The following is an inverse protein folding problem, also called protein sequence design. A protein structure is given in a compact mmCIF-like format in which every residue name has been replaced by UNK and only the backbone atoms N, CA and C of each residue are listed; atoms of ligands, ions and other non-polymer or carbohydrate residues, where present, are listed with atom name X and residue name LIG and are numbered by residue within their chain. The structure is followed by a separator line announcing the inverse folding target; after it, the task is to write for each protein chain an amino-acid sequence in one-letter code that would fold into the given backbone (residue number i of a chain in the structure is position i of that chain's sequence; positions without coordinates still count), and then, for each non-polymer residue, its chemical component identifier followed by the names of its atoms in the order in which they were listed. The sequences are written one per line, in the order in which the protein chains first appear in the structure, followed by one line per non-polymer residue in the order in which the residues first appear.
data_IF_526760925703
#
_entry.id   IF_526760925703
#
_cell.length_a   1.000
_cell.length_b   1.000
_cell.length_c   1.000
_cell.angle_alpha   90.00
_cell.angle_beta   90.00
_cell.angle_gamma   90.00
#
_symmetry.space_group_name_H-M   'P 1'
#
loop_
_entity.id
_entity.type
_entity.pdbx_description
1 polymer ?
#
# COMPACT_ATOMS: atom_id res chain seq x y z
N UNK A 1 0.07 -1.53 -40.84
CA UNK A 1 -0.16 -2.50 -41.81
C UNK A 1 -1.29 -3.59 -41.68
N UNK A 2 -2.02 -4.01 -40.28
CA UNK A 2 -3.29 -4.50 -40.25
C UNK A 2 -4.58 -4.37 -41.10
N UNK A 3 -4.68 -2.98 -40.90
CA UNK A 3 -5.60 -1.76 -41.75
C UNK A 3 -6.00 -1.98 -43.12
N UNK A 4 -4.51 -2.42 -43.66
CA UNK A 4 -3.59 -2.37 -44.85
C UNK A 4 -4.57 -3.92 -45.25
N UNK A 5 -4.07 -5.03 -44.94
CA UNK A 5 -5.00 -6.52 -44.65
C UNK A 5 -6.23 -6.64 -44.67
N UNK A 6 -6.73 -5.94 -43.54
CA UNK A 6 -8.29 -5.93 -43.75
C UNK A 6 -8.84 -5.74 -44.90
N UNK A 7 -8.24 -3.96 -45.55
CA UNK A 7 -8.78 -3.92 -46.73
C UNK A 7 -8.83 -4.34 -47.84
N UNK A 8 -7.26 -5.16 -47.79
CA UNK A 8 -7.22 -6.27 -49.08
C UNK A 8 -8.49 -7.27 -48.64
N UNK A 9 -8.69 -8.26 -47.26
CA UNK A 9 -9.82 -9.18 -47.17
C UNK A 9 -10.83 -8.30 -47.71
N UNK A 10 -11.80 -7.82 -47.29
CA UNK A 10 -12.81 -7.13 -47.48
C UNK A 10 -12.93 -6.84 -48.81
N UNK A 11 -11.71 -6.42 -49.74
CA UNK A 11 -11.86 -6.42 -51.22
C UNK A 11 -11.61 -7.46 -52.43
N UNK A 12 -11.16 -8.83 -51.53
CA UNK A 12 -10.91 -9.80 -52.48
C UNK A 12 -11.70 -10.42 -53.30
N UNK A 13 -13.27 -9.87 -53.18
CA UNK A 13 -13.80 -10.64 -54.08
C UNK A 13 -14.40 -9.28 -55.26
N UNK A 14 -13.65 -8.79 -54.91
CA UNK A 14 -14.17 -7.61 -56.43
C UNK A 14 -12.57 -7.95 -56.88
N UNK A 15 -11.12 -7.70 -56.61
CA UNK A 15 -10.32 -7.29 -57.45
C UNK A 15 -9.09 -8.40 -56.83
N UNK A 16 -8.13 -9.08 -57.64
CA UNK A 16 -7.06 -9.80 -57.60
C UNK A 16 -6.13 -9.47 -56.22
N UNK A 17 -6.33 -9.97 -55.46
CA UNK A 17 -5.04 -9.89 -54.29
C UNK A 17 -3.93 -9.21 -54.45
N UNK A 18 -3.16 -9.62 -55.60
CA UNK A 18 -1.63 -9.42 -55.89
C UNK A 18 -2.05 -7.70 -56.35
N UNK A 19 -2.83 -7.30 -57.54
CA UNK A 19 -3.20 -6.25 -57.57
C UNK A 19 -3.47 -4.92 -56.65
N UNK A 20 -4.60 -5.66 -55.49
CA UNK A 20 -4.40 -4.84 -53.77
C UNK A 20 -3.04 -4.41 -53.25
N UNK A 21 -2.48 -5.83 -53.15
CA UNK A 21 -1.00 -5.83 -52.53
C UNK A 21 0.08 -5.12 -53.36
N UNK A 22 0.18 -4.91 -54.54
CA UNK A 22 1.07 -3.73 -55.20
C UNK A 22 0.42 -2.33 -54.81
N UNK A 23 -0.91 -2.38 -55.29
CA UNK A 23 -1.12 -0.78 -55.18
C UNK A 23 -1.21 -0.07 -53.71
N UNK A 24 -1.45 -1.08 -52.64
CA UNK A 24 -1.37 -0.77 -51.19
C UNK A 24 0.38 -1.02 -50.77
N UNK A 25 1.62 -1.24 -51.57
CA UNK A 25 2.90 -1.42 -51.20
C UNK A 25 2.97 -2.05 -50.37
N UNK A 26 2.56 -3.10 -49.85
CA UNK A 26 2.89 -4.48 -49.18
C UNK A 26 3.10 -5.89 -50.25
N UNK A 27 3.53 -6.79 -49.53
CA UNK A 27 4.20 -8.27 -49.87
C UNK A 27 2.93 -8.93 -49.93
N UNK A 28 2.61 -9.71 -50.91
CA UNK A 28 1.21 -10.75 -50.78
C UNK A 28 1.76 -11.78 -49.58
N UNK A 29 2.93 -12.29 -49.49
CA UNK A 29 3.22 -13.33 -48.29
C UNK A 29 3.14 -12.79 -47.22
N UNK A 30 2.67 -11.58 -46.70
CA UNK A 30 2.54 -10.63 -45.27
C UNK A 30 1.19 -10.52 -45.34
N UNK A 31 0.50 -10.63 -46.42
CA UNK A 31 -0.88 -10.70 -46.46
C UNK A 31 -1.21 -12.11 -46.22
N UNK A 32 -0.80 -12.96 -46.81
CA UNK A 32 -1.06 -14.42 -46.07
C UNK A 32 -0.80 -14.92 -45.01
N UNK A 33 0.58 -14.55 -44.94
CA UNK A 33 0.24 -14.92 -43.31
C UNK A 33 -0.09 -14.27 -42.19
N UNK A 34 -0.88 -13.17 -42.35
CA UNK A 34 -2.14 -12.28 -41.61
C UNK A 34 -2.96 -12.83 -41.48
N UNK A 35 -3.36 -13.49 -42.84
CA UNK A 35 -4.62 -14.15 -43.23
C UNK A 35 -4.92 -15.47 -42.58
N UNK A 36 -3.82 -16.30 -42.67
CA UNK A 36 -3.79 -17.85 -41.82
C UNK A 36 -3.41 -17.24 -40.27
N UNK A 37 -2.53 -16.56 -39.62
CA UNK A 37 -2.43 -16.06 -37.91
C UNK A 37 -2.63 -14.61 -37.75
N UNK A 38 -4.03 -14.30 -37.64
CA UNK A 38 -4.34 -12.40 -37.60
C UNK A 38 -3.44 -11.96 -36.07
N UNK A 39 -2.95 -12.44 -35.42
CA UNK A 39 -2.43 -12.40 -34.36
C UNK A 39 -1.09 -12.75 -34.26
N UNK A 40 0.15 -11.87 -34.11
CA UNK A 40 1.27 -12.12 -34.20
C UNK A 40 1.65 -12.68 -32.62
N UNK A 41 2.86 -13.46 -33.15
CA UNK A 41 3.45 -13.97 -30.99
C UNK A 41 3.39 -13.45 -30.23
N UNK A 42 3.89 -11.84 -30.48
CA UNK A 42 3.88 -10.77 -29.86
C UNK A 42 2.77 -10.31 -29.02
N UNK A 43 1.62 -10.32 -30.12
CA UNK A 43 -0.01 -10.27 -29.76
C UNK A 43 -0.24 -11.23 -28.79
N UNK A 44 -0.26 -12.38 -29.02
CA UNK A 44 -0.95 -13.37 -28.53
C UNK A 44 -0.21 -12.98 -26.69
N UNK A 45 1.63 -12.91 -26.69
CA UNK A 45 2.15 -12.70 -25.20
C UNK A 45 1.95 -11.03 -24.81
N UNK A 46 1.14 -10.68 -25.28
CA UNK A 46 0.83 -9.26 -24.56
C UNK A 46 -1.08 -9.39 -24.10
N UNK A 47 -1.25 -10.30 -25.05
CA UNK A 47 -2.43 -10.94 -24.13
C UNK A 47 -2.57 -11.54 -23.21
N UNK A 48 -1.55 -13.04 -23.02
CA UNK A 48 -1.40 -13.30 -22.04
C UNK A 48 -0.82 -12.48 -20.38
N UNK A 49 0.30 -11.55 -20.95
CA UNK A 49 0.39 -10.94 -19.49
C UNK A 49 -0.18 -9.59 -19.16
N UNK A 50 -1.34 -9.47 -19.75
CA UNK A 50 -2.18 -8.63 -19.67
C UNK A 50 -3.56 -9.21 -18.74
N UNK A 51 -3.49 -10.71 -18.95
CA UNK A 51 -4.04 -11.30 -17.85
C UNK A 51 -3.53 -11.59 -16.42
N UNK A 52 -1.84 -11.34 -16.24
CA UNK A 52 -1.38 -11.46 -15.27
C UNK A 52 -1.32 -10.09 -14.37
N UNK A 53 -1.42 -9.38 -15.43
CA UNK A 53 -1.01 -7.29 -15.11
C UNK A 53 -2.08 -7.46 -14.46
N UNK A 54 -3.84 -7.45 -14.94
CA UNK A 54 -5.37 -7.69 -14.12
C UNK A 54 -4.98 -8.33 -13.16
N UNK A 55 -4.53 -9.67 -13.12
CA UNK A 55 -4.95 -10.01 -11.65
C UNK A 55 -3.76 -9.38 -10.48
N UNK A 56 -2.40 -9.06 -10.84
CA UNK A 56 -1.63 -8.47 -9.68
C UNK A 56 -2.60 -6.95 -9.67
N UNK A 57 -3.25 -6.29 -10.49
CA UNK A 57 -3.74 -4.90 -10.17
C UNK A 57 -4.84 -5.68 -9.33
N UNK A 58 -6.09 -6.36 -9.35
CA UNK A 58 -6.86 -6.69 -8.91
C UNK A 58 -6.85 -7.12 -7.20
N UNK A 59 -5.83 -7.97 -7.44
CA UNK A 59 -5.32 -8.27 -5.89
C UNK A 59 -4.94 -7.11 -4.85
N UNK A 60 -4.17 -5.92 -5.69
CA UNK A 60 -4.14 -4.88 -4.81
C UNK A 60 -4.89 -4.10 -4.54
N UNK A 61 -6.48 -4.65 -4.76
CA UNK A 61 -7.94 -3.83 -4.56
C UNK A 61 -7.29 -2.21 -5.71
N UNK A 62 -6.53 -2.27 -6.60
CA UNK A 62 -6.67 -1.42 -7.49
C UNK A 62 -5.71 -0.33 -7.11
N UNK A 63 -4.72 -0.26 -5.98
CA UNK A 63 -4.08 0.75 -5.88
C UNK A 63 -2.69 0.35 -6.26
N UNK A 64 -2.18 -0.61 -7.29
CA UNK A 64 -1.03 -0.85 -7.88
C UNK A 64 -0.36 -0.08 -8.91
N UNK A 65 0.15 0.45 -9.11
CA UNK A 65 0.93 0.95 -10.41
C UNK A 65 1.88 0.22 -11.09
N UNK A 66 2.09 0.28 -12.72
CA UNK A 66 3.32 -0.48 -13.33
C UNK A 66 4.50 -0.67 -12.41
N UNK A 67 5.27 0.00 -11.96
CA UNK A 67 6.20 -0.44 -11.36
C UNK A 67 6.23 -1.84 -10.53
N UNK A 68 5.20 -1.45 -9.58
CA UNK A 68 4.84 -2.40 -8.20
C UNK A 68 4.46 -3.89 -9.09
N UNK A 69 3.27 -4.01 -10.19
CA UNK A 69 2.85 -4.66 -11.18
C UNK A 69 4.13 -5.45 -11.70
N UNK A 70 4.94 -4.65 -12.09
CA UNK A 70 6.43 -5.42 -12.96
C UNK A 70 7.06 -6.57 -11.93
N UNK A 71 7.21 -5.76 -10.52
CA UNK A 71 8.21 -6.32 -9.51
C UNK A 71 6.98 -7.75 -8.91
N UNK A 72 5.88 -8.03 -9.17
CA UNK A 72 4.61 -8.75 -8.86
C UNK A 72 5.29 -9.85 -10.20
N UNK A 73 5.27 -9.63 -11.30
CA UNK A 73 5.40 -10.51 -12.53
C UNK A 73 7.01 -11.16 -12.44
N UNK A 74 7.94 -10.23 -12.08
CA UNK A 74 9.40 -10.60 -11.95
C UNK A 74 9.35 -11.82 -10.89
N UNK A 75 8.23 -11.57 -9.74
CA UNK A 75 8.34 -12.45 -8.83
C UNK A 75 7.91 -14.02 -9.30
N UNK A 76 6.84 -14.06 -10.17
CA UNK A 76 6.26 -15.22 -10.43
C UNK A 76 7.09 -15.66 -12.00
N UNK A 77 8.34 -14.87 -11.96
CA UNK A 77 9.22 -15.16 -13.39
C UNK A 77 9.50 -14.62 -14.38
N UNK A 78 8.13 -14.30 -14.83
CA UNK A 78 8.06 -13.29 -16.20
C UNK A 78 8.95 -12.18 -16.20
N UNK A 79 9.54 -12.81 -17.66
CA UNK A 79 10.59 -11.99 -18.39
C UNK A 79 10.11 -10.59 -19.31
N UNK A 80 9.62 -9.23 -18.63
CA UNK A 80 9.02 -8.27 -19.22
C UNK A 80 9.79 -7.14 -18.83
N UNK A 81 9.50 -6.10 -19.71
CA UNK A 81 10.45 -4.98 -19.37
C UNK A 81 9.11 -3.79 -18.66
N UNK A 82 9.48 -2.98 -17.76
CA UNK A 82 8.39 -2.33 -17.16
C UNK A 82 7.68 -0.59 -18.43
N UNK A 83 8.10 -0.77 -19.51
CA UNK A 83 7.85 0.28 -20.25
C UNK A 83 6.74 -0.74 -21.01
N UNK A 84 6.59 -1.76 -21.53
CA UNK A 84 6.04 -3.17 -21.50
C UNK A 84 4.60 -2.87 -20.90
N UNK A 85 4.89 -3.29 -19.39
CA UNK A 85 3.56 -3.40 -18.81
C UNK A 85 3.12 -1.57 -18.64
N UNK A 86 3.55 -0.59 -18.43
CA UNK A 86 2.92 0.61 -18.66
C UNK A 86 2.38 0.87 -19.72
N UNK A 87 2.97 0.20 -20.39
CA UNK A 87 1.99 0.28 -22.16
C UNK A 87 0.78 -0.57 -21.90
N UNK A 88 1.01 -1.72 -21.87
CA UNK A 88 -0.22 -2.97 -21.58
C UNK A 88 -1.53 -1.81 -20.54
N UNK A 89 -1.40 -1.53 -19.62
CA UNK A 89 -1.97 -1.27 -18.23
C UNK A 89 -2.51 -0.23 -19.04
N UNK A 90 -1.94 0.91 -19.80
CA UNK A 90 -2.53 2.47 -20.42
C UNK A 90 -3.42 1.61 -21.42
N UNK A 91 -3.47 0.82 -22.08
CA UNK A 91 -4.18 0.34 -22.90
C UNK A 91 -5.12 -0.26 -22.63
N UNK A 92 -5.47 -0.88 -21.58
CA UNK A 92 -6.48 -1.78 -20.71
C UNK A 92 -7.23 -0.55 -19.70
N UNK A 93 -6.99 0.61 -19.81
CA UNK A 93 -7.67 1.65 -18.89
C UNK A 93 -7.17 1.40 -17.33
N UNK A 94 -6.18 0.59 -17.37
CA UNK A 94 -5.50 -0.14 -15.53
C UNK A 94 -4.52 1.27 -15.47
N UNK A 95 -5.05 2.09 -14.11
CA UNK A 95 -4.11 3.27 -13.37
C UNK A 95 -4.22 2.61 -11.66
N UNK A 96 -3.09 3.31 -11.35
CA UNK A 96 -2.88 3.20 -9.92
C UNK A 96 -3.93 4.37 -9.31
N UNK A 97 -3.52 4.12 -7.71
CA UNK A 97 -4.88 5.43 -7.06
C UNK A 97 -3.35 5.99 -6.68
N UNK A 98 -3.91 7.78 -7.14
CA UNK A 98 -3.04 8.65 -6.68
C UNK A 98 -4.08 9.84 -6.25
N UNK A 99 -3.02 10.11 -4.94
CA UNK A 99 -3.49 10.93 -3.71
C UNK A 99 -3.98 12.00 -4.03
N UNK A 100 -5.13 12.83 -3.51
CA UNK A 100 -4.93 14.45 -3.37
C UNK A 100 -4.07 14.69 -3.23
N UNK A 101 -3.25 16.14 -3.94
CA UNK A 101 -3.14 17.29 -2.74
C UNK A 101 -3.65 18.20 -2.32
N UNK A 102 -3.96 17.66 -0.52
CA UNK A 102 -4.86 18.78 0.19
C UNK A 102 -3.03 19.61 1.47
N UNK A 103 -3.47 20.52 1.66
CA UNK A 103 -2.42 21.14 2.28
C UNK A 103 -2.97 20.64 3.33
N UNK A 104 -1.81 20.52 4.70
CA UNK A 104 -2.58 20.03 5.80
C UNK A 104 -3.25 21.49 6.87
N UNK A 105 -4.27 21.54 7.66
CA UNK A 105 -4.57 22.50 8.43
C UNK A 105 -3.58 22.72 9.57
N UNK A 106 -3.44 23.66 10.08
CA UNK A 106 -3.21 24.00 11.46
C UNK A 106 -4.38 23.85 12.41
N UNK A 107 -4.10 22.84 13.46
CA UNK A 107 -4.54 22.26 14.25
C UNK A 107 -3.64 23.15 16.14
N UNK A 108 -4.20 23.71 16.49
CA UNK A 108 -3.80 24.37 17.95
C UNK A 108 -4.85 23.77 19.42
N UNK A 109 -3.77 23.11 20.00
CA UNK A 109 -4.35 22.74 21.63
C UNK A 109 -3.60 22.64 22.16
N UNK A 110 -3.45 22.95 23.67
CA UNK A 110 -2.40 23.37 24.80
C UNK A 110 -2.36 21.59 25.11
N UNK A 111 -1.27 20.83 24.98
CA UNK A 111 -0.90 19.48 26.18
C UNK A 111 -0.69 19.89 27.51
N UNK A 112 -0.95 19.14 28.15
CA UNK A 112 -0.88 18.65 29.17
C UNK A 112 0.88 18.28 29.67
N UNK A 113 1.23 17.53 29.65
CA UNK A 113 2.47 17.48 30.51
C UNK A 113 3.31 16.39 28.95
N UNK A 114 4.30 17.10 28.67
CA UNK A 114 4.50 15.77 26.95
C UNK A 114 6.13 15.23 27.96
N UNK A 115 6.43 14.04 27.35
CA UNK A 115 7.56 13.77 27.31
C UNK A 115 8.44 14.21 26.47
N UNK A 116 9.95 13.93 26.84
CA UNK A 116 10.93 14.16 26.21
C UNK A 116 10.81 13.57 24.29
N UNK A 117 10.97 14.24 23.57
CA UNK A 117 11.41 13.49 22.30
C UNK A 117 13.11 12.77 22.30
N UNK A 118 12.47 11.33 22.32
CA UNK A 118 13.90 10.73 22.09
C UNK A 118 14.46 10.28 21.03
N UNK A 119 13.20 10.14 20.12
CA UNK A 119 13.06 9.49 18.62
C UNK A 119 14.00 10.65 17.66
N UNK A 120 13.89 11.57 17.85
CA UNK A 120 14.99 12.91 17.45
C UNK A 120 14.94 12.70 15.99
N UNK A 121 13.72 11.73 15.33
CA UNK A 121 13.58 11.95 13.51
C UNK A 121 14.61 10.82 13.32
N UNK A 122 15.04 9.48 13.92
CA UNK A 122 15.78 8.59 13.47
C UNK A 122 14.81 7.70 13.20
N UNK A 123 14.58 7.64 12.25
CA UNK A 123 13.24 6.44 11.43
C UNK A 123 14.10 5.54 11.05
N UNK A 124 15.67 4.97 10.93
CA UNK A 124 16.07 4.07 10.64
C UNK A 124 16.73 3.32 11.67
N UNK A 125 15.69 2.19 11.97
CA UNK A 125 15.55 1.43 12.74
C UNK A 125 16.26 0.23 12.68
N UNK A 126 17.09 -0.29 13.28
CA UNK A 126 17.79 -2.14 12.79
C UNK A 126 17.69 -3.30 13.23
N UNK A 127 16.39 -3.78 14.10
CA UNK A 127 15.91 -4.59 14.36
C UNK A 127 14.54 -4.13 14.73
N UNK A 128 13.59 -5.21 14.91
CA UNK A 128 12.21 -4.95 15.09
C UNK A 128 11.83 -4.43 16.49
N UNK A 129 10.94 -4.16 16.86
CA UNK A 129 10.48 -4.74 18.22
C UNK A 129 11.67 -3.11 19.14
N UNK A 130 12.26 -2.21 18.91
CA UNK A 130 13.46 -1.31 19.28
C UNK A 130 12.35 0.01 19.59
N UNK A 131 11.48 0.08 18.20
CA UNK A 131 11.11 1.46 18.56
C UNK A 131 9.08 1.31 17.10
N UNK A 132 8.47 1.59 18.29
CA UNK A 132 6.99 1.29 17.76
C UNK A 132 6.69 3.14 18.01
N UNK A 133 5.94 3.58 16.76
CA UNK A 133 4.72 5.04 16.89
C UNK A 133 3.48 4.93 16.85
N UNK A 134 2.76 5.36 17.48
CA UNK A 134 1.56 5.69 17.47
C UNK A 134 0.72 6.87 17.11
N UNK A 135 -0.71 7.08 16.28
CA UNK A 135 -1.28 7.66 15.89
C UNK A 135 -2.91 7.35 16.15
N UNK A 136 -3.42 8.47 15.90
CA UNK A 136 -4.88 7.98 16.11
C UNK A 136 -5.10 8.95 14.33
N UNK A 137 -6.33 8.74 13.93
CA UNK A 137 -7.20 9.04 12.89
C UNK A 137 -8.39 8.49 13.00
N UNK A 138 -9.29 9.21 12.45
CA UNK A 138 -10.87 9.34 12.80
C UNK A 138 -11.43 8.71 10.88
N UNK A 139 -12.61 8.48 11.28
CA UNK A 139 -13.31 7.98 9.74
C UNK A 139 -14.69 8.16 10.01
N UNK A 140 -15.09 8.69 9.05
CA UNK A 140 -16.64 9.02 8.96
C UNK A 140 -17.34 7.95 8.07
N UNK A 141 -18.76 7.91 9.34
CA UNK A 141 -19.43 6.73 9.14
C UNK A 141 -20.97 7.48 8.95
N UNK A 142 -21.99 7.06 8.29
CA UNK A 142 -23.11 7.77 8.75
C UNK A 142 -23.99 7.49 10.35
N UNK A 143 -23.02 6.30 11.00
CA UNK A 143 -23.70 6.37 12.38
C UNK A 143 -22.51 7.82 13.01
N UNK A 144 -21.64 8.32 12.75
CA UNK A 144 -20.69 8.82 13.28
C UNK A 144 -19.01 8.74 13.09
N UNK A 145 -18.46 9.58 13.72
CA UNK A 145 -17.19 9.26 14.37
C UNK A 145 -16.70 7.69 14.77
N UNK A 146 -15.90 7.22 14.01
CA UNK A 146 -15.15 6.52 14.28
C UNK A 146 -13.43 6.21 14.23
N UNK A 147 -13.21 6.20 15.25
CA UNK A 147 -11.47 6.63 15.59
C UNK A 147 -10.88 5.15 15.40
N UNK A 148 -9.61 5.70 15.12
CA UNK A 148 -8.53 4.15 14.53
C UNK A 148 -7.63 4.38 15.32
N UNK A 149 -6.62 3.92 16.31
CA UNK A 149 -5.66 3.90 17.07
C UNK A 149 -4.67 2.90 16.32
N UNK A 150 -3.51 3.20 15.81
CA UNK A 150 -2.32 2.31 15.72
C UNK A 150 -0.89 1.96 16.29
N UNK A 151 -0.38 1.18 16.27
CA UNK A 151 0.60 1.18 16.91
C UNK A 151 1.72 0.48 15.46
N UNK A 152 3.01 1.11 14.87
CA UNK A 152 3.83 0.46 13.76
C UNK A 152 5.05 0.27 14.38
N UNK A 153 5.62 -0.75 14.22
CA UNK A 153 7.09 -1.00 14.05
C UNK A 153 8.33 -0.10 13.01
N UNK A 154 8.94 0.69 13.73
CA UNK A 154 9.56 1.54 12.62
C UNK A 154 10.49 1.12 11.73
N UNK A 155 11.03 -0.37 12.77
CA UNK A 155 11.99 -1.31 11.68
C UNK A 155 11.38 -2.22 10.48
N UNK A 156 10.41 -2.34 10.19
CA UNK A 156 9.51 -3.10 9.35
C UNK A 156 8.50 -2.40 8.22
N UNK A 157 7.81 -1.18 9.09
CA UNK A 157 6.69 -0.01 8.83
C UNK A 157 4.94 -1.55 9.25
N UNK A 158 5.36 -2.92 9.93
CA UNK A 158 4.32 -3.24 10.28
C UNK A 158 3.44 -2.71 11.58
N UNK A 159 2.18 -2.72 11.01
CA UNK A 159 1.09 -2.55 12.01
C UNK A 159 0.78 -3.52 13.19
N UNK A 160 1.80 -3.18 14.33
CA UNK A 160 1.82 -4.78 15.09
C UNK A 160 0.49 -4.32 15.87
N UNK A 161 -0.12 -3.60 16.41
CA UNK A 161 -1.63 -3.31 17.10
C UNK A 161 -2.49 -1.74 16.29
N UNK A 162 -3.30 -2.33 16.80
CA UNK A 162 -4.44 -1.30 16.68
C UNK A 162 -5.60 -1.22 17.13
N UNK A 163 -6.86 -0.15 17.28
CA UNK A 163 -7.97 -0.31 18.26
C UNK A 163 -8.88 0.47 17.57
N UNK A 164 -9.90 0.17 16.97
CA UNK A 164 -11.26 0.97 16.81
C UNK A 164 -12.46 1.22 17.98
N UNK A 165 -12.54 2.91 18.38
CA UNK A 165 -13.71 3.14 19.13
C UNK A 165 -14.29 4.14 18.52
N UNK A 166 -15.89 4.80 19.10
CA UNK A 166 -16.65 5.87 19.03
C UNK A 166 -16.40 6.69 19.25
N UNK A 167 -15.65 6.87 20.59
CA UNK A 167 -14.71 7.90 21.55
C UNK A 167 -13.29 7.85 20.81
N UNK A 168 -12.92 8.67 20.95
CA UNK A 168 -11.27 9.21 21.50
C UNK A 168 -10.54 9.13 22.79
N UNK A 169 -10.84 8.24 23.61
CA UNK A 169 -10.51 8.54 24.92
C UNK A 169 -9.29 7.49 24.82
N UNK A 170 -8.10 7.98 26.03
CA UNK A 170 -7.15 7.34 26.50
C UNK A 170 -6.91 5.45 26.28
N UNK A 171 -8.17 4.88 26.24
CA UNK A 171 -8.69 2.80 26.52
C UNK A 171 -8.29 2.95 25.10
N UNK A 172 -8.51 3.93 23.92
CA UNK A 172 -8.40 3.29 22.38
C UNK A 172 -7.29 3.54 22.07
N UNK A 173 -6.15 4.14 22.78
CA UNK A 173 -4.41 3.77 22.42
C UNK A 173 -3.99 3.20 23.19
N UNK A 174 -4.23 2.60 24.29
CA UNK A 174 -4.58 1.98 25.46
C UNK A 174 -4.27 0.27 24.74
N UNK A 175 -5.79 0.07 24.35
CA UNK A 175 -6.08 -1.56 23.68
C UNK A 175 -4.97 -1.63 22.17
N UNK A 176 -5.14 -0.57 21.46
CA UNK A 176 -4.18 -1.02 21.13
C UNK A 176 -2.43 -1.12 20.51
N UNK A 177 -2.22 -0.41 22.10
CA UNK A 177 -0.79 -0.75 22.30
C UNK A 177 -0.47 -2.06 23.27
N UNK A 178 -1.58 -2.59 24.03
CA UNK A 178 -1.63 -3.95 24.37
C UNK A 178 -1.84 -4.75 23.41
N UNK A 179 -2.84 -4.52 22.05
CA UNK A 179 -2.33 -5.49 20.87
C UNK A 179 -1.21 -6.19 21.00
N UNK A 180 -0.24 -5.03 20.35
CA UNK A 180 1.29 -4.50 19.93
C UNK A 180 2.13 -5.38 21.19
N UNK A 181 1.99 -5.34 22.39
CA UNK A 181 3.13 -5.73 23.00
C UNK A 181 2.19 -7.91 23.60
N UNK A 182 1.17 -8.01 23.01
CA UNK A 182 0.47 -9.52 23.28
C UNK A 182 0.86 -10.10 21.84
N UNK A 183 0.84 -9.19 21.02
CA UNK A 183 1.65 -9.73 19.15
C UNK A 183 2.69 -10.08 19.47
N UNK A 184 4.06 -8.99 19.86
CA UNK A 184 4.96 -9.21 19.53
C UNK A 184 6.04 -9.23 20.90
N UNK A 185 5.61 -9.66 22.27
CA UNK A 185 5.97 -9.96 23.51
C UNK A 185 7.16 -9.39 23.49
N UNK A 186 8.09 -8.15 23.33
CA UNK A 186 9.39 -7.81 23.04
C UNK A 186 9.87 -8.05 24.58
N UNK A 187 11.33 -8.74 24.55
CA UNK A 187 11.85 -9.09 25.57
C UNK A 187 12.82 -7.56 26.13
N UNK A 188 12.85 -6.91 25.25
CA UNK A 188 13.80 -5.45 25.60
C UNK A 188 12.63 -4.38 25.53
N UNK A 189 13.51 -3.28 26.33
CA UNK A 189 12.48 -2.31 26.33
C UNK A 189 12.01 -1.71 24.99
N UNK A 190 10.84 -1.36 24.73
CA UNK A 190 10.44 -0.90 23.66
C UNK A 190 10.34 1.11 23.61
N UNK A 191 10.74 1.80 22.92
CA UNK A 191 10.44 3.44 22.75
C UNK A 191 9.36 3.23 22.24
N UNK A 192 8.01 3.86 22.72
CA UNK A 192 6.77 4.48 21.99
C UNK A 192 6.49 5.92 22.09
N UNK A 193 6.50 5.74 20.64
CA UNK A 193 6.65 7.69 19.84
C UNK A 193 5.41 7.73 19.47
N UNK A 194 4.41 8.88 20.29
CA UNK A 194 3.76 9.22 19.76
C UNK A 194 3.53 11.05 19.64
N UNK A 195 2.18 11.67 19.08
CA UNK A 195 1.78 13.29 19.57
C UNK A 195 1.87 13.22 20.29
N UNK A 196 1.62 15.00 20.68
CA UNK A 196 1.27 15.11 22.40
C UNK A 196 -0.66 15.56 22.06
N UNK A 197 -1.46 14.36 22.25
CA UNK A 197 -2.15 13.90 22.28
C UNK A 197 -3.02 13.79 23.74
N UNK A 198 -3.75 14.08 24.19
CA UNK A 198 -4.47 13.92 25.50
C UNK A 198 -4.55 12.60 26.03
N UNK A 199 -4.41 11.67 25.30
CA UNK A 199 -4.67 10.03 25.39
C UNK A 199 -3.31 10.13 25.48
N UNK A 200 -2.49 10.07 24.93
CA UNK A 200 -0.94 9.63 25.13
C UNK A 200 -0.29 10.43 26.69
N UNK A 201 -0.63 11.29 27.09
CA UNK A 201 -0.54 12.12 28.43
C UNK A 201 -1.13 11.93 29.46
N UNK A 202 -2.51 10.80 29.52
CA UNK A 202 -2.97 10.22 30.85
C UNK A 202 -2.04 9.46 31.93
N UNK A 203 -2.80 9.45 32.43
CA UNK A 203 -2.03 8.61 33.84
C UNK A 203 -1.90 6.94 33.64
N UNK A 204 -3.34 6.64 32.74
CA UNK A 204 -3.54 5.15 32.47
C UNK A 204 -2.98 5.17 31.12
N UNK A 205 -2.19 5.74 30.39
CA UNK A 205 -1.31 5.62 29.82
C UNK A 205 0.16 5.40 29.82
N UNK A 206 0.57 6.38 30.87
CA UNK A 206 1.94 6.18 31.81
C UNK A 206 2.14 4.76 32.58
N UNK A 207 0.70 4.40 33.24
CA UNK A 207 0.82 3.19 34.06
C UNK A 207 1.21 1.82 33.27
N UNK A 208 0.52 2.22 32.01
CA UNK A 208 0.78 1.16 31.09
C UNK A 208 1.77 0.84 30.49
N UNK A 209 2.44 2.06 30.27
CA UNK A 209 3.86 1.74 29.41
C UNK A 209 4.77 1.35 30.81
N UNK A 210 5.02 1.74 31.87
CA UNK A 210 5.69 1.34 32.98
C UNK A 210 5.38 -0.27 33.03
N UNK A 211 4.35 -0.80 33.15
CA UNK A 211 3.83 -1.77 33.39
C UNK A 211 4.59 -2.77 32.66
N UNK A 212 4.52 -2.79 31.21
CA UNK A 212 5.03 -3.26 30.33
C UNK A 212 6.46 -2.92 29.51
N UNK A 213 7.62 -2.07 30.36
CA UNK A 213 8.66 -2.14 30.28
C UNK A 213 8.84 -1.39 28.73
N UNK A 214 8.15 -0.32 28.48
CA UNK A 214 7.58 0.48 27.33
C UNK A 214 8.29 1.97 28.11
N UNK A 215 8.87 2.68 27.10
CA UNK A 215 9.50 4.18 26.86
C UNK A 215 8.75 5.18 25.90
N UNK A 216 7.94 6.49 26.72
CA UNK A 216 7.41 7.04 26.50
C UNK A 216 8.79 8.18 25.42
N UNK A 217 8.41 8.51 24.38
CA UNK A 217 9.10 9.36 23.37
C UNK A 217 7.63 10.57 22.85
N UNK A 218 7.89 11.96 22.95
CA UNK A 218 6.88 12.42 22.72
C UNK A 218 7.47 13.42 21.46
N UNK A 219 6.87 13.60 19.88
CA UNK A 219 6.60 14.32 19.17
C UNK A 219 6.64 15.94 19.83
N UNK A 220 7.61 16.71 19.26
CA UNK A 220 7.73 18.50 19.45
C UNK A 220 6.64 18.95 19.07
N UNK A 221 6.05 20.04 19.94
CA UNK A 221 4.55 20.71 19.47
C UNK A 221 4.38 21.26 18.02
N UNK A 222 3.95 20.71 17.45
CA UNK A 222 3.27 21.36 16.16
C UNK A 222 4.42 20.79 14.91
N UNK A 223 5.00 20.02 15.23
CA UNK A 223 6.11 19.51 13.95
C UNK A 223 5.29 18.02 13.94
N UNK A 224 4.61 18.20 13.00
CA UNK A 224 4.38 16.93 12.09
C UNK A 224 5.22 15.88 11.45
N UNK A 225 6.40 16.14 11.72
CA UNK A 225 7.68 15.26 11.04
C UNK A 225 8.26 14.59 12.08
N UNK A 226 7.64 14.97 13.14
CA UNK A 226 8.25 13.97 14.11
C UNK A 226 7.35 12.52 14.28
N UNK A 227 5.99 12.67 13.85
CA UNK A 227 5.36 11.19 13.27
C UNK A 227 5.36 10.71 12.48
N UNK A 228 6.32 11.15 11.26
CA UNK A 228 6.02 10.99 9.91
C UNK A 228 5.67 9.86 8.96
N UNK A 229 5.66 8.46 10.33
CA UNK A 229 5.50 7.25 9.46
C UNK A 229 4.28 6.90 9.87
N UNK A 230 3.21 7.41 11.21
CA UNK A 230 2.36 7.12 11.31
C UNK A 230 0.80 8.21 10.42
N UNK A 231 1.70 9.29 9.87
CA UNK A 231 1.01 10.09 9.11
C UNK A 231 0.84 9.33 7.83
N UNK A 232 2.06 9.33 7.50
CA UNK A 232 2.46 8.19 6.01
C UNK A 232 1.26 6.95 5.86
N UNK A 233 1.08 6.24 6.81
CA UNK A 233 0.27 5.18 7.24
C UNK A 233 -0.72 5.52 6.84
N UNK A 234 -1.62 6.59 7.57
CA UNK A 234 -3.05 7.08 7.39
C UNK A 234 -3.18 7.69 6.14
N UNK A 235 -2.26 8.62 5.71
CA UNK A 235 -2.48 9.04 4.21
C UNK A 235 -2.67 7.50 3.07
N UNK A 236 -1.83 6.60 3.28
CA UNK A 236 -1.99 5.11 2.70
C UNK A 236 -3.40 4.74 3.31
N UNK A 237 -3.72 4.50 4.15
CA UNK A 237 -5.47 3.87 4.57
C UNK A 237 -6.10 4.87 4.05
N UNK A 238 -6.49 6.15 4.48
CA UNK A 238 -7.29 6.75 3.99
C UNK A 238 -7.26 6.94 1.94
N UNK A 239 -6.14 6.94 1.81
CA UNK A 239 -6.09 6.79 -0.09
C UNK A 239 -6.46 5.63 -0.51
N UNK A 240 -6.39 4.33 -0.21
CA UNK A 240 -6.62 3.21 -0.81
C UNK A 240 -7.57 2.54 -0.30
N UNK A 241 -8.21 3.12 0.91
CA UNK A 241 -9.75 2.66 1.30
C UNK A 241 -10.54 3.17 1.97
N UNK A 242 -10.22 4.33 2.32
CA UNK A 242 -11.31 5.08 3.48
C UNK A 242 -12.32 6.01 2.85
N UNK A 243 -10.90 6.69 1.92
CA UNK A 243 -12.10 7.78 0.80
C UNK A 243 -12.73 7.60 0.10
N UNK A 244 -12.64 5.99 -0.36
CA UNK A 244 -13.34 5.25 -2.07
C UNK A 244 -15.06 5.13 -1.60
N UNK A 245 -15.29 4.83 -0.26
CA UNK A 245 -16.57 4.14 0.33
C UNK A 245 -17.00 5.28 1.16
N UNK A 246 -18.13 5.21 1.32
CA UNK A 246 -19.01 6.10 2.19
C UNK A 246 -19.58 4.59 3.34
N UNK A 247 -18.83 4.79 4.05
CA UNK A 247 -19.78 3.61 5.02
C UNK A 247 -20.92 3.59 5.83
N UNK A 248 -21.82 3.07 5.86
CA UNK A 248 -22.80 2.98 6.58
C UNK A 248 -23.04 2.89 7.65
N UNK A 249 -22.56 2.06 8.46
CA UNK A 249 -22.45 1.74 9.75
C UNK A 249 -20.85 1.57 10.09
N UNK A 250 -20.39 2.09 11.50
CA UNK A 250 -19.01 1.68 12.20
C UNK A 250 -18.60 0.08 11.90
N UNK A 251 -19.44 -0.81 12.08
CA UNK A 251 -18.99 -1.85 11.69
C UNK A 251 -18.25 -2.23 10.20
N UNK A 252 -19.25 -2.02 9.03
CA UNK A 252 -18.60 -1.92 8.06
C UNK A 252 -17.30 -1.01 7.45
N UNK A 253 -17.17 0.13 8.41
CA UNK A 253 -15.85 0.67 8.32
C UNK A 253 -14.70 -0.38 9.19
N UNK A 254 -15.07 -0.86 9.83
CA UNK A 254 -14.20 -1.45 11.09
C UNK A 254 -14.05 -3.05 10.34
N UNK A 255 -14.33 -3.67 9.67
CA UNK A 255 -14.06 -5.01 8.61
C UNK A 255 -13.48 -4.47 7.57
N UNK A 256 -13.56 -3.25 6.71
CA UNK A 256 -12.78 -3.05 5.59
C UNK A 256 -11.50 -2.25 5.92
N UNK A 257 -11.11 -1.53 7.35
CA UNK A 257 -9.54 -1.28 7.73
C UNK A 257 -9.49 -2.97 8.54
N UNK A 258 -9.66 -3.77 9.20
CA UNK A 258 -9.38 -5.34 9.38
C UNK A 258 -9.05 -5.68 8.17
N UNK A 259 -9.68 -5.71 7.24
CA UNK A 259 -9.34 -6.25 6.06
C UNK A 259 -7.99 -5.60 5.31
N UNK A 260 -7.94 -4.27 5.09
CA UNK A 260 -6.86 -3.46 4.87
C UNK A 260 -5.47 -3.86 5.61
N UNK A 261 -5.56 -3.84 7.08
CA UNK A 261 -4.15 -4.24 7.84
C UNK A 261 -3.85 -5.67 7.52
N UNK A 262 -4.57 -6.68 8.13
CA UNK A 262 -3.99 -7.87 8.14
C UNK A 262 -4.28 -8.70 7.04
N UNK A 263 -4.94 -8.40 6.49
CA UNK A 263 -4.69 -9.07 4.63
C UNK A 263 -3.81 -8.28 3.52
N UNK A 264 -4.01 -7.38 3.49
CA UNK A 264 -3.48 -6.47 2.26
C UNK A 264 -2.20 -5.53 2.63
N UNK A 265 -2.15 -4.48 3.83
CA UNK A 265 -0.89 -3.69 4.33
C UNK A 265 0.11 -4.55 4.64
N UNK A 266 0.28 -5.31 5.89
CA UNK A 266 0.92 -6.24 6.49
C UNK A 266 1.64 -7.36 5.88
N UNK A 267 0.49 -8.19 5.15
CA UNK A 267 1.23 -9.44 4.27
C UNK A 267 1.67 -8.98 2.67
N UNK A 268 0.97 -8.29 1.83
CA UNK A 268 1.32 -8.09 0.55
C UNK A 268 1.46 -6.86 0.35
N UNK A 269 1.06 -6.11 0.94
CA UNK A 269 1.83 -4.21 0.64
C UNK A 269 2.78 -4.14 0.15
N UNK A 270 3.84 -3.97 -0.93
CA UNK A 270 4.92 -3.68 -1.33
C UNK A 270 5.05 -2.39 -0.47
N UNK A 271 6.51 -2.37 -0.04
CA UNK A 271 7.24 -0.99 0.65
C UNK A 271 7.97 -0.52 0.04
N UNK A 272 8.60 0.80 -0.28
CA UNK A 272 9.37 1.47 -1.24
C UNK A 272 11.10 0.97 -0.03
N UNK A 273 10.53 1.66 1.55
CA UNK A 273 11.49 1.48 2.70
C UNK A 273 12.01 -0.23 2.75
N UNK A 274 11.41 -1.06 2.68
CA UNK A 274 11.64 -2.35 2.93
C UNK A 274 11.93 -3.16 2.15
N UNK A 275 12.46 -2.66 0.76
CA UNK A 275 13.16 -2.75 -0.46
C UNK A 275 11.72 -3.50 -1.52
N UNK A 276 10.56 -3.19 -1.40
CA UNK A 276 9.54 -3.71 -2.36
C UNK A 276 8.93 -4.97 -1.64
N UNK A 277 9.54 -4.79 -0.15
CA UNK A 277 9.12 -6.29 0.63
C UNK A 277 7.24 -5.30 1.01
N UNK A 278 6.57 -6.70 1.35
CA UNK A 278 6.00 -6.58 2.47
C UNK A 278 6.30 -6.44 3.98
N UNK A 279 5.80 -5.31 4.85
CA UNK A 279 6.13 -5.46 6.22
C UNK A 279 6.69 -7.10 6.68
N UNK A 280 5.37 -7.92 6.78
CA UNK A 280 5.79 -9.25 6.89
C UNK A 280 7.06 -9.49 6.28
N UNK A 281 7.27 -10.24 5.25
CA UNK A 281 7.79 -10.53 4.63
C UNK A 281 9.40 -10.39 4.59
N UNK A 282 9.69 -8.47 4.87
CA UNK A 282 10.96 -7.91 5.55
C UNK A 282 11.31 -8.64 6.65
N UNK A 283 10.12 -8.51 7.31
CA UNK A 283 10.96 -9.14 9.14
C UNK A 283 11.26 -10.70 9.01
N UNK A 284 10.52 -11.89 8.31
CA UNK A 284 10.89 -12.95 7.70
C UNK A 284 12.49 -12.88 7.63
N UNK A 285 12.49 -12.23 5.93
CA UNK A 285 13.85 -12.28 5.43
C UNK A 285 15.11 -11.98 6.87
N UNK A 286 14.68 -11.32 7.49
CA UNK A 286 15.92 -10.43 8.49
C UNK A 286 15.99 -11.65 9.66
N UNK A 287 14.67 -12.11 9.74
CA UNK A 287 14.92 -13.18 10.74
C UNK A 287 15.72 -14.51 9.99
N UNK A 288 15.44 -14.74 8.90
CA UNK A 288 16.20 -15.98 8.33
C UNK A 288 17.56 -15.87 8.24
N UNK A 289 17.97 -14.30 8.08
CA UNK A 289 19.52 -14.15 7.83
C UNK A 289 19.60 -13.71 8.93
N UNK A 290 19.53 -14.05 10.55
CA UNK A 290 20.08 -13.95 11.61
C UNK A 290 20.42 -15.82 12.00
N UNK A 291 19.92 -16.40 11.39
CA UNK A 291 19.69 -18.16 11.81
C UNK A 291 20.81 -18.51 10.82
N UNK A 292 21.11 -17.86 9.17
CA UNK A 292 22.36 -17.96 8.71
C UNK A 292 23.56 -17.94 9.36
N UNK A 293 24.05 -17.04 10.56
CA UNK A 293 25.25 -16.36 10.84
C UNK A 293 25.31 -17.74 12.30
#
# INVERSE_FOLDING_TARGET
MRLKYAFIKQQAGHYAIRRLCLTLKIHPSGYYAWLSEPQSARAKDDQRLLGLIKHSWLESGGVYGYRKIHDDLREIGEACGRHRVARLMRIEGLRSQTGYRRRPGKYGGKPAVASPNLLKRQFDVVEPNTVWVTDITYIRTYEGWLYLAVVLDLFSRQVVGWSMKPQMTSDLAIDALLMAVWRRKPKQEVMVHSDQGSQYSSSDWRSFLKANNLVASMSRRGNCHDNAVAESFFQLLKRERIKRKIYTTRQDARDDVFDYIEMFYNPKRRHSFNNQLSPVEFEKRYAASLESV
#
